data_IF_500247619453
#
_entry.id   IF_500247619453
#
_cell.length_a   1.000
_cell.length_b   1.000
_cell.length_c   1.000
_cell.angle_alpha   90.00
_cell.angle_beta   90.00
_cell.angle_gamma   90.00
#
_symmetry.space_group_name_H-M   'P 1'
#
loop_
_entity.id
_entity.type
_entity.pdbx_description
1 polymer ?
#
# COMPACT_ATOMS: atom_id res chain seq x y z
N UNK A 1 -35.64 14.09 -29.28
CA UNK A 1 -36.24 12.95 -29.18
C UNK A 1 -36.58 12.63 -27.65
N UNK A 2 -37.24 12.20 -26.96
CA UNK A 2 -37.12 11.86 -25.74
C UNK A 2 -37.28 10.64 -25.25
N UNK A 3 -36.22 9.83 -23.92
CA UNK A 3 -35.87 8.54 -23.90
C UNK A 3 -37.33 7.89 -23.50
N UNK A 4 -37.47 6.96 -23.76
CA UNK A 4 -37.94 5.55 -23.22
C UNK A 4 -37.92 5.41 -22.31
N UNK A 5 -39.32 5.10 -21.77
CA UNK A 5 -39.43 4.55 -20.05
C UNK A 5 -38.02 3.59 -19.82
N UNK A 6 -38.04 2.49 -20.51
CA UNK A 6 -37.64 1.11 -20.45
C UNK A 6 -36.00 1.44 -21.16
N UNK A 7 -35.45 2.12 -21.71
CA UNK A 7 -34.56 2.85 -21.94
C UNK A 7 -33.66 3.21 -20.44
N UNK A 8 -34.38 4.40 -19.72
CA UNK A 8 -33.95 4.73 -18.43
C UNK A 8 -33.63 4.22 -17.51
N UNK A 9 -34.99 2.92 -17.37
CA UNK A 9 -34.69 1.79 -16.68
C UNK A 9 -33.24 0.76 -16.68
N UNK A 10 -33.55 0.96 -18.18
CA UNK A 10 -32.05 -0.25 -17.95
C UNK A 10 -31.18 0.44 -18.10
N UNK A 11 -30.64 2.23 -18.32
CA UNK A 11 -29.56 2.62 -17.94
C UNK A 11 -29.67 2.43 -16.54
N UNK A 12 -30.50 3.14 -15.61
CA UNK A 12 -30.37 2.95 -13.73
C UNK A 12 -29.64 1.55 -13.72
N UNK A 13 -29.84 0.21 -14.19
CA UNK A 13 -30.12 -1.14 -13.84
C UNK A 13 -27.99 -0.87 -13.91
N UNK A 14 -28.04 -0.69 -15.34
CA UNK A 14 -26.36 -0.81 -15.31
C UNK A 14 -25.77 0.46 -14.78
N UNK A 15 -26.13 1.67 -14.35
CA UNK A 15 -25.45 2.54 -13.62
C UNK A 15 -25.37 1.83 -12.15
N UNK A 16 -26.26 1.38 -11.78
CA UNK A 16 -26.07 0.43 -10.32
C UNK A 16 -25.36 -0.56 -10.15
N UNK A 17 -25.44 -1.23 -11.60
CA UNK A 17 -24.30 -2.51 -11.31
C UNK A 17 -22.75 -1.90 -11.42
N UNK A 18 -22.46 -0.50 -11.90
CA UNK A 18 -21.31 0.12 -12.05
C UNK A 18 -21.10 0.80 -10.89
N UNK A 19 -21.70 1.31 -10.15
CA UNK A 19 -21.96 2.25 -8.65
C UNK A 19 -20.43 1.90 -8.18
N UNK A 20 -19.46 2.66 -7.65
CA UNK A 20 -18.34 2.61 -7.01
C UNK A 20 -17.12 1.90 -8.11
N UNK A 21 -17.35 1.31 -8.80
CA UNK A 21 -16.28 0.95 -9.72
C UNK A 21 -15.32 2.34 -10.54
N UNK A 22 -14.24 1.52 -10.56
CA UNK A 22 -13.35 2.46 -10.95
C UNK A 22 -13.37 2.81 -12.87
N UNK A 23 -13.05 4.04 -13.49
CA UNK A 23 -13.31 4.26 -14.78
C UNK A 23 -12.37 3.21 -15.23
N UNK A 24 -11.23 3.25 -15.11
CA UNK A 24 -10.27 2.45 -15.49
C UNK A 24 -9.71 1.09 -14.40
N UNK A 25 -9.47 0.18 -15.19
CA UNK A 25 -9.25 -1.34 -14.41
C UNK A 25 -7.64 -0.94 -13.35
N UNK A 26 -8.41 -1.43 -12.22
CA UNK A 26 -7.02 -1.12 -11.26
C UNK A 26 -6.34 -2.16 -11.05
N UNK A 27 -5.38 -2.18 -10.47
CA UNK A 27 -4.45 -3.32 -10.03
C UNK A 27 -4.24 -3.32 -7.92
N UNK A 28 -5.28 -4.47 -7.80
CA UNK A 28 -5.49 -3.73 -6.72
C UNK A 28 -4.21 -5.02 -5.56
N UNK A 29 -2.98 -4.65 -4.86
CA UNK A 29 -2.18 -5.34 -4.20
C UNK A 29 -2.90 -4.98 -2.49
N UNK A 30 -2.37 -5.89 -1.37
CA UNK A 30 -2.97 -5.36 0.05
C UNK A 30 -1.53 -5.87 0.94
N UNK A 31 -0.89 -5.11 2.14
CA UNK A 31 -0.23 -5.53 3.13
C UNK A 31 -0.43 -5.83 4.08
N UNK A 32 0.54 -6.12 4.52
CA UNK A 32 -0.27 -6.43 6.10
C UNK A 32 0.21 -5.69 7.15
N UNK A 33 -0.11 -4.67 8.12
CA UNK A 33 0.61 -4.06 9.15
C UNK A 33 1.24 -4.82 10.15
N UNK A 34 1.88 -5.44 10.48
CA UNK A 34 1.31 -6.49 11.89
C UNK A 34 2.33 -5.87 12.76
N UNK A 35 1.57 -5.84 14.03
CA UNK A 35 1.65 -5.56 14.95
C UNK A 35 2.30 -7.22 16.05
N UNK A 36 3.54 -6.86 16.33
CA UNK A 36 4.03 -7.89 17.06
C UNK A 36 4.30 -7.24 18.80
N UNK A 37 3.74 -8.10 19.47
CA UNK A 37 3.31 -7.84 20.67
C UNK A 37 4.71 -8.68 21.94
N UNK A 38 5.93 -7.74 21.75
CA UNK A 38 7.17 -8.00 22.54
C UNK A 38 7.04 -7.36 24.26
N UNK A 39 8.34 -7.78 24.44
CA UNK A 39 8.32 -7.87 26.49
C UNK A 39 8.49 -5.99 26.62
N UNK A 40 9.32 -5.51 25.27
CA UNK A 40 9.89 -4.15 25.44
C UNK A 40 8.43 -3.15 24.56
N UNK A 41 7.34 -3.72 24.43
CA UNK A 41 6.22 -2.92 23.68
C UNK A 41 5.91 -3.57 22.52
N UNK A 42 5.29 -3.26 21.51
CA UNK A 42 4.38 -3.06 20.07
C UNK A 42 5.54 -2.85 19.51
N UNK A 43 5.84 -3.39 18.55
CA UNK A 43 6.77 -3.69 16.98
C UNK A 43 6.17 -4.01 15.91
N UNK A 44 6.82 -3.15 14.86
CA UNK A 44 6.00 -3.56 13.33
C UNK A 44 6.59 -4.39 13.06
N UNK A 45 6.61 -5.48 12.53
CA UNK A 45 7.10 -6.29 11.25
C UNK A 45 7.31 -6.22 9.94
N UNK A 46 8.66 -5.94 9.35
CA UNK A 46 8.80 -5.64 7.81
C UNK A 46 9.50 -7.19 7.46
N UNK A 47 9.77 -6.84 6.20
CA UNK A 47 10.72 -7.92 5.09
C UNK A 47 11.61 -7.17 4.27
N UNK A 48 12.90 -7.34 4.31
CA UNK A 48 13.58 -6.75 3.17
C UNK A 48 13.44 -8.13 1.80
N UNK A 49 13.54 -7.30 0.82
CA UNK A 49 13.14 -8.17 -0.53
C UNK A 49 14.66 -8.60 -0.99
N UNK A 50 14.27 -10.05 -1.42
CA UNK A 50 15.33 -10.22 -2.10
C UNK A 50 15.80 -9.94 -3.25
N UNK A 51 17.14 -10.21 -3.70
CA UNK A 51 18.17 -9.73 -4.53
C UNK A 51 17.41 -10.41 -6.44
N UNK A 52 16.50 -11.46 -6.17
CA UNK A 52 15.92 -12.22 -7.18
C UNK A 52 14.59 -11.44 -7.55
N UNK A 53 14.36 -10.73 -6.94
CA UNK A 53 12.64 -9.76 -7.45
C UNK A 53 12.73 -7.99 -7.28
N UNK A 54 11.55 -7.64 -8.18
CA UNK A 54 11.62 -6.12 -8.17
C UNK A 54 11.95 -5.56 -7.14
N UNK A 55 12.39 -4.10 -6.84
CA UNK A 55 12.86 -3.24 -6.23
C UNK A 55 13.99 -4.20 -5.18
N UNK A 56 15.23 -4.85 -5.65
CA UNK A 56 15.75 -5.41 -4.65
C UNK A 56 16.25 -4.58 -3.47
N UNK A 57 16.32 -5.55 -2.21
CA UNK A 57 16.67 -4.62 -0.91
C UNK A 57 15.76 -3.68 -0.54
N UNK A 58 15.02 -3.81 -0.88
CA UNK A 58 13.45 -2.56 0.02
C UNK A 58 13.06 -3.18 1.04
N UNK A 59 12.67 -2.21 1.82
CA UNK A 59 12.05 -2.61 3.12
C UNK A 59 10.30 -2.12 2.87
N UNK A 60 9.82 -3.46 3.26
CA UNK A 60 8.14 -3.18 2.82
C UNK A 60 7.46 -3.69 4.16
N UNK A 61 6.25 -3.91 4.39
CA UNK A 61 5.52 -4.86 4.80
C UNK A 61 5.05 -6.45 4.10
N UNK A 62 4.91 -7.16 4.54
CA UNK A 62 4.53 -8.62 4.25
C UNK A 62 3.02 -7.84 3.06
N UNK A 63 2.98 -8.80 1.72
CA UNK A 63 2.09 -8.60 1.06
C UNK A 63 2.41 -8.83 -0.53
N UNK A 64 1.00 -8.63 -1.03
CA UNK A 64 1.12 -9.15 -2.53
C UNK A 64 -0.32 -8.47 -3.26
N UNK A 65 -0.44 -9.02 -4.43
CA UNK A 65 -1.40 -9.23 -5.38
C UNK A 65 -2.62 -9.98 -4.75
N UNK A 66 -3.70 -8.76 -4.83
CA UNK A 66 -5.15 -9.24 -4.22
C UNK A 66 -5.23 -10.11 -5.62
N UNK A 67 -5.98 -11.35 -5.13
CA UNK A 67 -6.49 -12.45 -6.50
C UNK A 67 -8.23 -12.62 -6.74
N UNK A 68 -8.61 -13.09 -7.72
CA UNK A 68 -10.15 -12.70 -7.97
C UNK A 68 -10.82 -13.90 -6.69
N UNK A 69 -12.08 -13.14 -5.91
CA UNK A 69 -12.51 -14.10 -4.86
C UNK A 69 -11.83 -13.38 -3.75
N UNK A 70 -10.77 -13.33 -3.45
CA UNK A 70 -10.56 -12.86 -2.13
C UNK A 70 -10.43 -11.92 -1.86
N UNK A 71 -10.91 -11.47 -0.18
CA UNK A 71 -10.90 -11.01 0.19
C UNK A 71 -9.56 -9.94 0.70
N UNK A 72 -9.81 -8.60 1.47
CA UNK A 72 -8.14 -8.14 1.80
C UNK A 72 -7.80 -8.82 2.75
N UNK A 73 -8.43 -9.25 3.90
CA UNK A 73 -7.31 -9.91 5.23
C UNK A 73 -7.14 -11.25 4.63
N UNK A 74 -7.89 -12.08 3.84
CA UNK A 74 -7.33 -13.59 3.23
C UNK A 74 -5.88 -13.23 2.40
N UNK A 75 -5.77 -12.04 1.51
CA UNK A 75 -4.68 -12.27 0.42
C UNK A 75 -3.53 -11.57 1.45
N UNK A 76 -3.62 -10.51 2.53
CA UNK A 76 -3.01 -9.68 3.56
C UNK A 76 -2.18 -11.41 4.23
N UNK A 77 -3.27 -11.80 4.62
CA UNK A 77 -2.75 -13.82 5.42
C UNK A 77 -1.86 -14.57 4.69
N UNK A 78 -3.09 -14.92 3.56
CA UNK A 78 -2.12 -15.59 2.46
C UNK A 78 -0.63 -15.56 1.65
N UNK A 79 -0.54 -14.01 1.76
CA UNK A 79 1.07 -13.37 1.07
C UNK A 79 1.77 -13.76 2.11
N UNK A 80 1.60 -13.36 3.73
CA UNK A 80 2.33 -13.44 4.60
C UNK A 80 2.78 -14.34 5.49
N UNK A 81 1.86 -15.91 5.05
CA UNK A 81 2.36 -17.18 4.94
C UNK A 81 2.99 -17.65 3.70
N UNK A 82 3.37 -17.08 3.07
CA UNK A 82 3.67 -17.59 1.66
C UNK A 82 5.21 -16.51 1.89
N UNK A 83 5.73 -15.58 1.98
CA UNK A 83 6.58 -15.15 2.24
C UNK A 83 7.25 -15.16 3.27
N UNK A 84 6.58 -15.14 4.79
CA UNK A 84 7.73 -15.64 6.03
C UNK A 84 7.24 -16.43 7.11
N UNK A 85 6.47 -17.68 6.49
CA UNK A 85 5.38 -18.76 7.11
C UNK A 85 4.98 -18.70 8.39
N UNK A 86 4.60 -17.34 8.90
CA UNK A 86 3.72 -16.87 9.69
C UNK A 86 2.52 -17.05 9.39
N UNK A 87 1.38 -17.57 10.32
CA UNK A 87 0.26 -17.88 10.61
C UNK A 87 -0.82 -17.91 11.66
N UNK A 88 -0.50 -17.58 12.57
CA UNK A 88 -1.21 -17.69 13.89
C UNK A 88 -1.08 -16.12 14.20
N UNK A 89 -1.56 -15.14 13.59
CA UNK A 89 -1.97 -14.18 12.90
C UNK A 89 -3.45 -13.78 13.63
N UNK A 90 -3.49 -12.99 14.82
CA UNK A 90 -5.49 -12.23 14.46
C UNK A 90 -5.25 -10.93 14.03
N UNK A 91 -6.36 -10.87 12.97
CA UNK A 91 -6.35 -9.72 12.29
C UNK A 91 -7.18 -8.47 12.76
N UNK A 92 -6.92 -7.34 12.97
CA UNK A 92 -7.61 -6.11 13.63
C UNK A 92 -8.71 -5.92 12.98
N UNK A 93 -8.45 -5.38 11.07
CA UNK A 93 -9.39 -4.87 10.73
C UNK A 93 -8.25 -3.78 9.32
N UNK A 94 -9.02 -3.22 8.63
CA UNK A 94 -9.06 -2.87 7.44
C UNK A 94 -7.99 -1.02 7.47
N UNK A 95 -7.29 -0.77 7.35
CA UNK A 95 -6.58 0.69 7.88
C UNK A 95 -6.95 1.29 6.73
N UNK A 96 -5.95 1.63 5.57
CA UNK A 96 -6.18 2.86 4.61
C UNK A 96 -5.89 1.79 2.97
N UNK A 97 -6.22 2.80 2.46
CA UNK A 97 -5.80 3.03 0.73
C UNK A 97 -5.00 3.78 0.29
N UNK A 98 -3.78 3.41 -0.54
CA UNK A 98 -3.23 3.97 -0.99
C UNK A 98 -2.96 4.26 -2.40
N UNK A 99 -3.83 5.32 -3.02
CA UNK A 99 -3.74 5.24 -4.58
C UNK A 99 -2.49 5.57 -5.30
N UNK A 100 -2.06 4.91 -6.02
CA UNK A 100 -0.34 5.31 -7.05
C UNK A 100 -1.04 5.56 -8.42
N UNK A 101 0.38 6.29 -8.80
CA UNK A 101 -0.01 6.52 -10.11
C UNK A 101 -0.28 5.00 -10.82
N UNK A 102 -0.25 4.81 -12.27
CA UNK A 102 -0.14 3.70 -12.97
C UNK A 102 -1.28 2.35 -12.61
N UNK A 103 -2.86 3.06 -11.84
CA UNK A 103 -3.74 2.42 -11.48
C UNK A 103 -3.57 1.42 -10.86
N UNK A 104 -2.84 1.80 -9.88
CA UNK A 104 -2.52 0.79 -8.47
C UNK A 104 -3.59 1.21 -7.19
N UNK A 105 -4.27 0.53 -6.72
CA UNK A 105 -4.53 0.46 -5.07
C UNK A 105 -3.67 -0.45 -4.28
N UNK A 106 -2.96 0.40 -3.42
CA UNK A 106 -2.68 -0.80 -2.38
C UNK A 106 -3.41 -0.48 -0.84
N UNK A 107 -3.69 -1.32 -0.62
CA UNK A 107 -5.25 -1.40 0.49
C UNK A 107 -3.65 -1.89 2.08
N UNK A 108 -4.11 -1.52 2.81
CA UNK A 108 -3.44 -2.05 4.19
C UNK A 108 -4.32 -2.76 5.28
N UNK A 109 -4.09 -3.91 5.66
CA UNK A 109 -5.12 -4.64 6.74
C UNK A 109 -3.98 -4.53 7.89
N UNK A 110 -4.82 -4.70 9.19
CA UNK A 110 -3.84 -4.58 9.97
C UNK A 110 -3.85 -5.77 11.19
N UNK A 111 -3.33 -6.79 11.65
CA UNK A 111 -2.79 -7.60 12.39
C UNK A 111 -2.05 -7.74 13.93
N UNK A 112 -2.11 -8.74 14.64
CA UNK A 112 -1.37 -8.59 16.25
C UNK A 112 -1.07 -10.28 15.76
N UNK A 113 0.23 -10.60 16.84
CA UNK A 113 0.58 -11.86 16.82
C UNK A 113 1.25 -11.84 18.57
N UNK A 114 1.64 -12.69 19.06
CA UNK A 114 2.51 -13.07 19.86
C UNK A 114 4.14 -12.83 19.26
N UNK A 115 4.65 -12.38 19.65
CA UNK A 115 6.44 -12.58 20.05
C UNK A 115 6.77 -14.12 19.79
N UNK A 116 6.00 -15.18 20.41
CA UNK A 116 6.47 -16.54 20.57
C UNK A 116 6.46 -16.98 19.14
N UNK A 117 6.05 -16.52 18.03
CA UNK A 117 5.63 -16.87 17.14
C UNK A 117 6.77 -16.83 15.59
N UNK A 118 7.66 -15.50 16.13
CA UNK A 118 8.52 -15.13 15.56
C UNK A 118 9.39 -16.39 15.28
N UNK A 119 9.78 -17.92 16.62
CA UNK A 119 10.48 -18.81 16.33
C UNK A 119 9.99 -19.24 15.00
N UNK A 120 8.73 -19.55 14.44
CA UNK A 120 7.89 -19.97 13.48
C UNK A 120 8.15 -19.33 11.97
N UNK A 121 9.13 -18.15 11.71
CA UNK A 121 9.89 -17.88 10.51
C UNK A 121 10.51 -18.40 9.70
N UNK A 122 9.54 -19.52 8.45
CA UNK A 122 10.73 -19.58 7.24
C UNK A 122 10.17 -19.00 6.18
N UNK A 123 11.24 -18.04 5.73
CA UNK A 123 11.36 -16.77 4.98
C UNK A 123 11.10 -17.74 3.47
N UNK A 124 10.32 -17.43 2.45
CA UNK A 124 10.83 -17.77 1.11
C UNK A 124 11.95 -17.02 0.73
N UNK A 125 13.30 -17.86 0.56
CA UNK A 125 14.77 -17.15 0.21
C UNK A 125 14.59 -16.63 -1.37
N UNK A 126 13.47 -16.73 -2.38
CA UNK A 126 13.16 -16.50 -3.67
C UNK A 126 12.84 -14.91 -3.51
N UNK A 127 12.08 -14.57 -2.46
CA UNK A 127 11.19 -13.71 -2.56
C UNK A 127 12.02 -12.81 -1.77
N UNK A 128 12.32 -13.26 -0.10
CA UNK A 128 12.22 -12.51 1.14
C UNK A 128 13.98 -12.98 1.70
N UNK A 129 14.81 -11.57 1.72
CA UNK A 129 16.20 -11.47 2.26
C UNK A 129 15.94 -11.71 3.58
N UNK A 130 15.40 -11.02 4.63
CA UNK A 130 15.35 -11.11 6.09
C UNK A 130 14.17 -10.76 6.36
N UNK A 131 13.88 -11.04 7.13
CA UNK A 131 12.05 -10.76 8.46
C UNK A 131 12.90 -9.91 9.58
N UNK A 132 12.44 -8.78 10.15
CA UNK A 132 12.97 -7.87 11.48
C UNK A 132 11.74 -6.85 11.78
N UNK A 133 11.94 -6.47 13.26
CA UNK A 133 10.85 -5.75 13.67
C UNK A 133 11.26 -4.75 14.35
N UNK A 134 10.56 -3.34 13.84
CA UNK A 134 11.03 -2.55 14.76
C UNK A 134 9.94 -2.03 15.91
N UNK A 135 10.57 -1.27 16.55
CA UNK A 135 9.80 -0.92 17.56
C UNK A 135 9.09 0.43 16.97
N UNK A 136 7.27 0.31 17.64
CA UNK A 136 6.95 1.61 17.42
C UNK A 136 7.17 2.95 18.07
N UNK A 137 7.47 2.26 19.34
CA UNK A 137 8.30 3.72 20.04
C UNK A 137 9.49 4.56 19.00
N UNK A 138 10.07 3.51 18.54
CA UNK A 138 10.92 4.23 17.14
C UNK A 138 10.35 5.23 16.50
N UNK A 139 9.06 5.01 15.86
CA UNK A 139 8.40 5.92 15.01
C UNK A 139 7.47 6.96 15.43
N UNK A 140 7.62 7.07 16.93
CA UNK A 140 6.63 7.94 17.74
C UNK A 140 7.87 9.07 18.09
N UNK A 141 9.45 8.88 18.63
CA UNK A 141 10.29 9.40 18.98
C UNK A 141 11.07 9.83 17.84
N UNK A 142 10.95 9.67 16.80
CA UNK A 142 11.53 9.73 15.26
C UNK A 142 10.68 10.44 14.46
N UNK A 143 11.17 11.48 14.05
CA UNK A 143 10.85 12.12 12.85
C UNK A 143 11.36 11.85 11.62
N UNK A 144 10.73 11.01 10.15
CA UNK A 144 11.29 11.19 9.19
C UNK A 144 11.93 12.18 8.79
N UNK A 145 13.12 11.85 7.66
CA UNK A 145 13.44 12.98 6.26
C UNK A 145 11.82 12.49 5.16
N UNK A 146 11.63 14.15 5.21
CA UNK A 146 10.61 14.16 4.20
C UNK A 146 11.09 14.80 3.00
N UNK A 147 11.16 14.10 1.91
CA UNK A 147 11.46 14.48 0.21
C UNK A 147 10.66 15.07 -0.40
N UNK A 148 10.32 16.23 -0.53
CA UNK A 148 8.81 16.21 -1.30
C UNK A 148 9.78 16.68 -3.16
N UNK A 149 8.41 16.00 -4.26
CA UNK A 149 9.02 15.86 -5.65
C UNK A 149 8.08 16.46 -6.24
N UNK A 150 7.80 17.30 -7.40
CA UNK A 150 6.76 17.17 -8.58
C UNK A 150 6.45 16.15 -9.21
N UNK A 151 4.98 16.45 -9.22
CA UNK A 151 4.54 15.13 -9.81
C UNK A 151 4.13 15.80 -11.76
N UNK A 152 4.47 15.68 -12.51
CA UNK A 152 4.92 16.70 -13.82
C UNK A 152 3.96 15.53 -14.94
N UNK A 153 3.19 15.96 -15.68
CA UNK A 153 2.67 15.26 -16.81
C UNK A 153 3.98 15.37 -17.60
N UNK A 154 4.07 13.87 -18.79
CA UNK A 154 4.45 14.00 -19.69
C UNK A 154 4.12 14.55 -21.19
N UNK A 155 3.91 15.21 -21.21
CA UNK A 155 2.76 15.88 -22.21
C UNK A 155 3.52 15.93 -23.45
N UNK A 156 4.21 15.32 -24.19
CA UNK A 156 5.72 15.66 -24.98
C UNK A 156 4.28 15.38 -26.77
N UNK A 157 4.23 15.87 -27.55
CA UNK A 157 3.50 15.42 -28.41
C UNK A 157 1.89 15.95 -28.04
N UNK A 158 0.69 16.37 -27.13
CA UNK A 158 0.10 16.16 -26.98
C UNK A 158 -0.50 17.15 -28.19
N UNK A 159 -1.59 16.80 -28.73
CA UNK A 159 -2.22 17.29 -30.01
C UNK A 159 -3.03 18.52 -29.54
N UNK A 160 -2.61 19.03 -29.33
CA UNK A 160 -3.60 20.84 -28.52
C UNK A 160 -4.35 21.56 -29.49
N UNK A 161 -3.84 21.12 -30.78
CA UNK A 161 -4.98 21.90 -32.53
C UNK A 161 -6.02 20.83 -32.12
N UNK A 162 -6.34 19.41 -32.15
CA UNK A 162 -7.36 18.69 -32.17
C UNK A 162 -8.15 19.12 -30.71
N UNK A 163 -7.66 19.03 -29.76
CA UNK A 163 -8.90 19.66 -28.46
C UNK A 163 -8.83 21.14 -28.32
N UNK A 164 -8.52 21.94 -29.16
CA UNK A 164 -9.08 23.30 -29.15
C UNK A 164 -7.87 24.44 -28.00
N UNK A 165 -7.03 23.76 -27.47
CA UNK A 165 -6.14 24.62 -26.50
C UNK A 165 -4.54 24.82 -26.92
N UNK A 166 -4.29 25.86 -26.40
CA UNK A 166 -3.09 26.60 -26.84
C UNK A 166 -2.50 25.94 -26.15
N UNK A 167 -0.93 25.76 -26.93
CA UNK A 167 0.60 25.08 -26.41
C UNK A 167 1.23 25.71 -25.28
N UNK A 168 0.60 26.85 -24.92
CA UNK A 168 1.42 26.94 -23.54
C UNK A 168 0.12 27.35 -22.19
N UNK A 169 -0.80 25.97 -22.80
CA UNK A 169 -1.65 25.29 -21.42
C UNK A 169 -0.94 24.79 -19.97
N UNK A 170 -1.45 25.18 -19.01
CA UNK A 170 -0.71 25.49 -17.74
C UNK A 170 -1.48 24.19 -17.56
N UNK A 171 -0.64 22.86 -17.47
CA UNK A 171 -0.87 21.78 -16.62
C UNK A 171 -0.70 21.39 -15.50
N UNK A 172 -1.29 20.79 -14.90
CA UNK A 172 -1.36 21.01 -13.04
C UNK A 172 -0.25 20.08 -12.51
N UNK A 173 0.79 20.72 -12.05
CA UNK A 173 2.06 20.19 -11.30
C UNK A 173 1.56 19.78 -10.30
N UNK A 174 1.52 18.54 -9.44
CA UNK A 174 1.50 18.11 -8.76
C UNK A 174 2.54 17.65 -7.36
N UNK A 175 2.25 17.89 -5.76
CA UNK A 175 3.49 17.50 -4.93
C UNK A 175 3.37 16.04 -4.39
N UNK A 176 4.43 15.69 -4.50
CA UNK A 176 4.07 14.35 -3.51
C UNK A 176 5.43 14.02 -2.46
N UNK A 177 5.14 13.53 -1.71
CA UNK A 177 6.23 13.15 -0.35
C UNK A 177 6.76 12.14 -0.19
N UNK A 178 7.93 11.95 0.04
CA UNK A 178 8.30 10.33 0.61
C UNK A 178 8.79 10.58 1.82
N UNK A 179 8.16 9.94 3.07
CA UNK A 179 8.77 9.65 3.89
C UNK A 179 9.82 8.75 4.26
N UNK A 180 11.46 9.12 5.05
CA UNK A 180 12.51 8.12 4.75
C UNK A 180 12.58 7.96 6.43
N UNK A 181 12.92 7.19 7.14
CA UNK A 181 13.13 6.36 8.31
C UNK A 181 14.43 5.75 8.09
N UNK A 182 15.39 5.84 9.12
CA UNK A 182 16.56 5.06 9.57
C UNK A 182 16.62 4.59 10.49
N UNK A 183 16.77 3.35 10.65
CA UNK A 183 16.51 2.15 11.81
C UNK A 183 17.89 1.06 11.59
N UNK A 184 18.75 1.13 12.56
CA UNK A 184 20.15 0.61 12.39
C UNK A 184 20.52 0.72 10.55
N UNK A 185 20.67 -0.70 10.51
CA UNK A 185 21.15 -0.65 8.67
C UNK A 185 20.18 -0.42 7.93
N UNK A 186 19.23 -0.54 8.58
CA UNK A 186 17.41 -0.35 7.29
C UNK A 186 16.91 0.89 6.79
N UNK A 187 16.88 0.84 6.26
CA UNK A 187 16.12 2.19 5.32
C UNK A 187 14.79 1.69 5.43
N UNK A 188 13.70 2.83 5.77
CA UNK A 188 12.37 2.18 5.35
C UNK A 188 11.37 3.46 5.07
N UNK A 189 11.17 3.86 3.55
CA UNK A 189 10.93 4.58 3.11
C UNK A 189 9.63 4.54 1.48
N UNK A 190 9.28 5.49 1.40
CA UNK A 190 8.44 5.66 -0.24
C UNK A 190 6.98 4.94 0.82
N UNK A 191 6.04 4.03 -0.13
CA UNK A 191 4.50 3.94 0.12
C UNK A 191 5.01 3.41 1.71
N UNK A 192 5.68 2.18 1.91
CA UNK A 192 6.17 1.64 3.38
C UNK A 192 6.07 2.66 4.72
N UNK A 193 6.88 3.60 4.37
CA UNK A 193 7.29 4.67 5.46
C UNK A 193 6.00 5.74 5.15
N UNK A 194 5.42 5.56 4.41
CA UNK A 194 4.09 6.65 4.03
C UNK A 194 2.68 6.17 5.24
N UNK A 195 2.95 4.27 4.61
CA UNK A 195 1.67 3.57 5.93
C UNK A 195 2.28 3.56 7.33
N UNK A 196 3.79 3.47 7.84
CA UNK A 196 4.00 3.69 8.72
C UNK A 196 3.97 4.90 9.73
N UNK A 197 3.98 6.07 9.11
CA UNK A 197 3.87 7.69 9.20
C UNK A 197 2.30 7.49 10.15
N UNK A 198 1.47 7.27 8.91
CA UNK A 198 0.38 7.79 9.19
C UNK A 198 -0.57 6.79 10.10
N UNK A 199 -0.15 5.69 10.24
CA UNK A 199 -0.82 4.72 11.40
C UNK A 199 -0.41 4.66 12.59
N UNK A 200 1.41 5.21 12.59
CA UNK A 200 1.31 5.21 13.96
C UNK A 200 0.72 6.98 14.62
N UNK A 201 0.95 7.56 13.59
CA UNK A 201 0.74 9.15 14.14
C UNK A 201 -1.22 8.87 14.26
N UNK A 202 -2.14 8.02 13.59
CA UNK A 202 -3.68 8.06 13.88
C UNK A 202 -3.58 7.15 15.03
N UNK A 203 -3.29 5.73 15.23
CA UNK A 203 -3.27 4.99 16.31
C UNK A 203 -3.07 5.17 17.88
N UNK A 204 -1.59 5.92 17.30
CA UNK A 204 -0.17 5.89 18.74
C UNK A 204 -0.43 7.47 19.49
N UNK A 205 -0.56 8.52 18.59
CA UNK A 205 -0.36 10.10 19.09
C UNK A 205 -1.45 10.45 19.30
N UNK A 206 -1.58 10.76 20.54
CA UNK A 206 -2.88 11.64 21.45
C UNK A 206 -2.80 12.83 20.82
#
# INVERSE_FOLDING_TARGET
MKANQNEVTQLQEKMAARAGQPLEPRRDYVVLILLVERKDGLHLLFEKRAETIKQPGDVCFPGGRLEAGETLEECALRETLEETGLHNIRVLGRYATQYEIASIAMHSVVGIMDENHLEDIHRNPDEVAEVFTVPVKFFLETNPFIYEYNVIQDVKDFPYEQVGIRKDYQWRVGKKQVAIYHYEDKIIWGLTAGFVKSFVEEMFKK
#
